data_IF_246678141713
#
_entry.id   IF_246678141713
#
_cell.length_a   1.000
_cell.length_b   1.000
_cell.length_c   1.000
_cell.angle_alpha   90.00
_cell.angle_beta   90.00
_cell.angle_gamma   90.00
#
_symmetry.space_group_name_H-M   'P 1'
#
loop_
_entity.id
_entity.type
_entity.pdbx_description
1 polymer ?
#
# COMPACT_ATOMS: atom_id res chain seq x y z
N UNK A 1 2.27 -12.38 -18.70
CA UNK A 1 3.35 -12.10 -17.36
C UNK A 1 3.08 -10.62 -17.74
N UNK A 2 2.64 -9.91 -16.24
CA UNK A 2 2.79 -8.62 -16.17
C UNK A 2 3.98 -8.16 -15.37
N UNK A 3 5.18 -7.70 -15.92
CA UNK A 3 6.38 -7.18 -15.62
C UNK A 3 6.13 -5.83 -14.45
N UNK A 4 5.70 -6.43 -13.40
CA UNK A 4 4.72 -5.11 -12.34
C UNK A 4 6.16 -5.17 -11.07
N UNK A 5 6.46 -3.90 -11.51
CA UNK A 5 8.16 -3.47 -10.72
C UNK A 5 7.23 -2.57 -9.66
N UNK A 6 7.69 -3.14 -8.60
CA UNK A 6 6.90 -2.23 -7.17
C UNK A 6 8.25 -1.46 -6.48
N UNK A 7 8.14 -0.06 -6.16
CA UNK A 7 8.97 0.93 -5.89
C UNK A 7 8.37 1.17 -4.53
N UNK A 8 9.05 0.51 -3.36
CA UNK A 8 8.78 1.15 -1.98
C UNK A 8 9.76 2.31 -1.40
N UNK A 9 8.79 3.19 -1.47
CA UNK A 9 9.57 4.41 -0.33
C UNK A 9 9.94 4.05 0.50
N UNK A 10 11.09 3.50 1.31
CA UNK A 10 11.66 3.21 2.46
C UNK A 10 12.11 4.80 3.66
N UNK A 11 11.65 5.03 4.28
CA UNK A 11 11.65 5.59 5.47
C UNK A 11 13.42 4.80 6.25
N UNK A 12 14.13 6.11 6.98
CA UNK A 12 15.30 5.86 7.41
C UNK A 12 15.00 4.39 8.90
N UNK A 13 13.57 4.43 9.18
CA UNK A 13 12.78 3.93 10.49
C UNK A 13 12.99 2.54 9.78
N UNK A 14 13.20 2.17 8.50
CA UNK A 14 12.31 0.83 8.73
C UNK A 14 13.55 -0.10 9.06
N UNK A 15 13.03 -1.28 9.97
CA UNK A 15 14.01 -2.83 10.11
C UNK A 15 14.49 -3.46 8.91
N UNK A 16 16.00 -3.52 9.51
CA UNK A 16 16.78 -4.35 8.08
C UNK A 16 16.43 -5.62 8.09
N UNK A 17 16.02 -6.18 8.68
CA UNK A 17 15.07 -7.90 8.43
C UNK A 17 14.25 -7.55 6.99
N UNK A 18 13.27 -6.44 7.24
CA UNK A 18 12.68 -5.67 6.58
C UNK A 18 12.55 -5.48 4.78
N UNK A 19 14.01 -4.58 4.96
CA UNK A 19 14.55 -4.26 4.25
C UNK A 19 15.17 -5.83 3.53
N UNK A 20 15.79 -6.31 3.83
CA UNK A 20 16.58 -8.07 3.37
C UNK A 20 15.11 -8.58 2.59
N UNK A 21 14.00 -8.77 3.20
CA UNK A 21 13.07 -9.39 2.82
C UNK A 21 12.53 -9.01 1.51
N UNK A 22 12.30 -7.65 1.19
CA UNK A 22 12.68 -7.06 0.18
C UNK A 22 12.95 -7.32 -1.12
N UNK A 23 14.03 -7.16 -0.03
CA UNK A 23 15.32 -7.14 -1.44
C UNK A 23 15.89 -8.59 -1.88
N UNK A 24 14.83 -9.23 -1.55
CA UNK A 24 14.69 -11.26 -1.87
C UNK A 24 13.98 -11.05 -3.15
N UNK A 25 12.72 -9.91 -3.41
CA UNK A 25 12.11 -10.19 -4.86
C UNK A 25 12.57 -9.16 -5.69
N UNK A 26 13.03 -10.09 -6.75
CA UNK A 26 13.39 -9.09 -8.00
C UNK A 26 12.65 -8.06 -8.40
N UNK A 27 11.13 -8.16 -8.05
CA UNK A 27 10.52 -7.09 -9.09
C UNK A 27 10.15 -5.56 -7.67
N UNK A 28 10.38 -5.75 -6.29
CA UNK A 28 10.71 -4.88 -5.55
C UNK A 28 12.02 -3.93 -5.59
N UNK A 29 12.10 -2.95 -5.62
CA UNK A 29 13.04 -1.93 -5.50
C UNK A 29 12.64 -0.95 -4.09
N UNK A 30 13.65 -0.72 -3.33
CA UNK A 30 13.32 0.46 -2.44
C UNK A 30 14.38 1.33 -2.40
N UNK A 31 13.52 2.70 -2.33
CA UNK A 31 14.16 3.86 -2.58
C UNK A 31 14.13 4.85 -1.61
N UNK A 32 14.91 5.42 -1.07
CA UNK A 32 15.28 6.55 0.23
C UNK A 32 15.16 7.85 -0.70
N UNK A 33 14.87 8.11 -1.83
CA UNK A 33 14.46 9.33 -2.32
C UNK A 33 13.96 8.77 -3.20
N UNK A 34 12.97 10.17 -3.42
CA UNK A 34 12.24 10.33 -4.73
C UNK A 34 12.76 10.20 -6.32
N UNK A 35 12.73 9.46 -7.24
CA UNK A 35 13.64 9.63 -8.08
C UNK A 35 13.34 10.90 -9.04
N UNK A 36 14.36 11.62 -8.93
CA UNK A 36 14.12 13.26 -9.42
C UNK A 36 14.51 13.17 -10.58
N UNK A 37 13.04 13.50 -11.86
CA UNK A 37 13.03 13.98 -13.16
C UNK A 37 12.50 12.43 -13.93
N UNK A 38 11.59 12.30 -13.74
CA UNK A 38 10.04 11.75 -14.03
C UNK A 38 9.10 11.81 -13.79
N UNK A 39 8.46 12.31 -14.63
CA UNK A 39 6.38 11.96 -14.78
C UNK A 39 6.25 10.78 -14.63
N UNK A 40 6.02 10.49 -13.09
CA UNK A 40 5.57 8.91 -12.27
C UNK A 40 6.05 7.92 -12.96
N UNK A 41 7.15 7.12 -12.26
CA UNK A 41 7.27 5.68 -12.91
C UNK A 41 5.79 5.09 -12.75
N UNK A 42 5.18 5.27 -12.13
CA UNK A 42 3.58 4.27 -12.47
C UNK A 42 2.25 5.66 -11.99
N UNK A 43 1.54 5.20 -12.84
CA UNK A 43 0.27 6.06 -12.76
C UNK A 43 -0.57 5.79 -11.32
N UNK A 44 -0.13 4.87 -10.52
CA UNK A 44 -0.90 4.36 -9.44
C UNK A 44 0.01 4.56 -8.40
N UNK A 45 -0.06 4.62 -6.87
CA UNK A 45 0.24 4.17 -6.11
C UNK A 45 -0.41 3.43 -4.78
N UNK A 46 0.30 2.48 -4.40
CA UNK A 46 -0.63 1.79 -3.47
C UNK A 46 0.28 1.82 -1.83
N UNK A 47 -0.16 2.16 -1.25
CA UNK A 47 0.08 2.59 0.93
C UNK A 47 -0.45 1.13 1.04
N UNK A 48 0.53 0.58 1.58
CA UNK A 48 0.21 -0.60 2.07
C UNK A 48 0.84 -0.59 3.88
N UNK A 49 0.24 -0.91 4.48
CA UNK A 49 0.46 -1.06 6.16
C UNK A 49 1.40 -1.87 6.35
N UNK A 50 2.24 -1.59 7.43
CA UNK A 50 3.18 -2.89 8.12
C UNK A 50 2.28 -4.05 8.01
N UNK A 51 2.56 -5.11 7.84
CA UNK A 51 2.03 -6.64 7.98
C UNK A 51 0.81 -6.97 7.41
N UNK A 52 0.45 -6.00 6.47
CA UNK A 52 -0.73 -6.40 5.66
C UNK A 52 -0.19 -7.37 4.43
N UNK A 53 -0.53 -8.04 3.93
CA UNK A 53 -0.01 -8.91 3.18
C UNK A 53 -1.37 -8.67 1.97
N UNK A 54 -1.45 -8.93 0.51
CA UNK A 54 -1.57 -8.73 -0.34
C UNK A 54 -1.72 -10.10 -1.37
N UNK A 55 -3.02 -10.57 -1.43
CA UNK A 55 -2.91 -11.32 -2.88
C UNK A 55 -2.37 -11.32 -4.18
N UNK A 56 -2.26 -12.33 -4.69
CA UNK A 56 -2.31 -11.85 -6.20
C UNK A 56 -2.87 -10.73 -7.17
N UNK A 57 -4.54 -11.10 -6.64
CA UNK A 57 -5.37 -9.95 -7.11
C UNK A 57 -5.91 -9.01 -6.80
N UNK A 58 -4.96 -8.80 -5.57
CA UNK A 58 -5.40 -7.66 -4.82
C UNK A 58 -5.55 -6.44 -5.59
N UNK A 59 -4.37 -5.99 -6.37
CA UNK A 59 -3.78 -5.15 -7.00
C UNK A 59 -4.98 -4.69 -8.61
N UNK A 60 -5.03 -6.02 -9.04
CA UNK A 60 -5.83 -5.80 -9.89
C UNK A 60 -7.59 -5.51 -9.98
N UNK A 61 -7.62 -6.19 -8.53
CA UNK A 61 -9.10 -5.78 -8.20
C UNK A 61 -9.62 -4.44 -7.58
N UNK A 62 -8.57 -3.89 -6.94
CA UNK A 62 -8.26 -2.44 -6.59
C UNK A 62 -8.67 -1.56 -7.83
N UNK A 63 -7.22 -1.60 -8.95
CA UNK A 63 -7.35 -0.70 -9.77
C UNK A 63 -8.69 -1.00 -10.72
N UNK A 64 -9.68 -2.37 -10.52
CA UNK A 64 -10.69 -2.16 -11.51
C UNK A 64 -11.24 -1.39 -10.46
N UNK A 65 -11.72 -0.98 -9.38
CA UNK A 65 -12.11 -0.07 -8.60
C UNK A 65 -12.14 1.62 -8.89
N UNK A 66 -11.00 2.07 -9.29
CA UNK A 66 -10.90 3.59 -9.65
C UNK A 66 -11.25 3.82 -11.16
N UNK A 67 -11.86 5.17 -11.38
CA UNK A 67 -12.46 5.61 -12.36
C UNK A 67 -12.54 7.13 -12.02
N UNK A 68 -12.74 7.82 -13.43
CA UNK A 68 -12.70 9.52 -13.30
C UNK A 68 -13.56 9.64 -12.09
N UNK A 69 -14.51 9.64 -11.72
CA UNK A 69 -14.78 9.56 -9.89
C UNK A 69 -14.37 9.03 -8.87
N UNK A 70 -13.64 7.96 -9.21
CA UNK A 70 -13.44 7.56 -7.87
C UNK A 70 -11.68 7.53 -8.14
N UNK A 71 -10.77 8.32 -7.28
CA UNK A 71 -9.41 8.19 -7.36
C UNK A 71 -8.65 7.79 -6.32
N UNK A 72 -9.37 7.59 -5.22
CA UNK A 72 -8.78 6.48 -4.12
C UNK A 72 -9.80 5.61 -3.64
N UNK A 73 -9.13 4.45 -3.16
CA UNK A 73 -9.78 3.37 -3.08
C UNK A 73 -9.24 3.02 -2.00
N UNK A 74 -10.19 2.81 -0.23
CA UNK A 74 -9.57 2.48 0.73
C UNK A 74 -9.94 1.31 1.43
N UNK A 75 -9.01 0.27 2.05
CA UNK A 75 -9.91 -0.70 2.89
C UNK A 75 -10.37 0.14 4.38
N UNK A 76 -11.22 -0.44 4.80
CA UNK A 76 -11.33 0.24 5.94
C UNK A 76 -10.56 -0.41 7.25
N UNK A 77 -10.22 0.30 7.78
CA UNK A 77 -9.56 0.02 8.87
C UNK A 77 -9.16 -1.55 9.66
N UNK A 78 -8.21 -1.99 9.95
CA UNK A 78 -8.47 -3.72 10.40
C UNK A 78 -8.80 -3.26 12.06
N UNK A 79 -8.60 -4.50 12.40
CA UNK A 79 -8.68 -4.55 13.87
C UNK A 79 -7.75 -4.06 14.63
N UNK A 80 -7.64 -3.24 15.84
CA UNK A 80 -6.76 -2.38 16.16
C UNK A 80 -6.41 -0.99 15.98
N UNK A 81 -7.44 -0.85 14.64
CA UNK A 81 -7.50 0.99 14.50
C UNK A 81 -6.13 0.96 13.63
N UNK A 82 -5.67 -0.10 12.68
CA UNK A 82 -4.76 -0.21 11.92
C UNK A 82 -4.73 0.59 10.62
N UNK A 83 -3.91 1.47 9.59
CA UNK A 83 -4.58 1.62 8.59
C UNK A 83 -4.79 0.71 7.82
N UNK A 84 -6.00 1.48 6.79
CA UNK A 84 -6.15 0.23 5.62
C UNK A 84 -5.25 0.19 4.79
N UNK A 85 -5.09 -0.12 3.61
CA UNK A 85 -4.30 -0.48 2.27
C UNK A 85 -5.13 0.45 1.38
N UNK A 86 -4.68 1.46 1.10
CA UNK A 86 -4.90 2.46 -0.16
C UNK A 86 -3.86 2.61 -1.63
N UNK A 87 -5.45 2.28 -2.45
CA UNK A 87 -4.84 2.61 -3.78
C UNK A 87 -5.07 3.79 -4.20
N UNK A 88 -4.17 4.55 -5.09
CA UNK A 88 -4.28 5.72 -5.24
C UNK A 88 -3.64 6.04 -6.20
N UNK A 89 -4.60 7.11 -7.48
CA UNK A 89 -4.14 7.81 -8.56
C UNK A 89 -2.78 8.43 -8.04
N UNK A 90 -1.68 8.51 -8.74
CA UNK A 90 -0.74 9.05 -8.52
C UNK A 90 -0.36 10.78 -8.30
N UNK A 91 -1.11 11.27 -8.92
CA UNK A 91 -1.38 12.41 -9.42
C UNK A 91 -2.57 13.24 -7.79
N UNK A 92 -3.62 12.25 -7.58
CA UNK A 92 -4.11 12.72 -6.73
C UNK A 92 -3.61 12.77 -5.31
N UNK A 93 -3.25 11.71 -4.90
CA UNK A 93 -2.11 11.17 -3.46
C UNK A 93 -0.66 12.88 -3.20
N UNK A 94 -0.53 13.05 -4.66
CA UNK A 94 0.43 14.35 -4.80
C UNK A 94 -0.14 15.75 -4.29
N UNK A 95 -1.48 15.84 -4.81
CA UNK A 95 -1.97 17.31 -5.11
C UNK A 95 -2.87 17.00 -3.25
N UNK A 96 -2.89 15.90 -2.88
CA UNK A 96 -3.11 15.60 -1.41
C UNK A 96 -2.17 15.68 -0.22
N UNK A 97 -0.79 15.27 -0.71
CA UNK A 97 0.43 15.49 0.02
C UNK A 97 0.69 16.94 0.17
N UNK A 98 0.49 17.74 -0.72
CA UNK A 98 1.00 19.29 -1.08
C UNK A 98 -0.08 20.41 -0.24
N UNK A 99 -1.26 19.71 -0.65
CA UNK A 99 -2.28 20.37 0.69
C UNK A 99 -2.24 19.88 1.75
N UNK A 100 -1.65 19.10 2.41
CA UNK A 100 -1.75 18.47 3.47
C UNK A 100 -2.93 17.26 3.85
N UNK A 101 -2.46 16.13 4.02
CA UNK A 101 -3.49 15.03 3.70
C UNK A 101 -5.15 15.16 4.88
N UNK A 102 -4.96 15.53 5.61
CA UNK A 102 -6.12 15.88 6.46
C UNK A 102 -6.85 17.05 5.89
N UNK A 103 -6.47 18.04 5.18
CA UNK A 103 -6.98 19.24 4.75
C UNK A 103 -7.93 18.99 3.17
N UNK A 104 -7.27 18.23 2.89
CA UNK A 104 -8.41 17.56 1.81
C UNK A 104 -9.57 16.97 1.91
N UNK A 105 -11.07 17.64 1.55
CA UNK A 105 -12.29 17.28 1.55
C UNK A 105 -12.35 15.68 0.84
N UNK A 106 -12.68 14.42 1.63
CA UNK A 106 -12.87 13.45 0.74
C UNK A 106 -13.71 13.30 -0.19
N UNK A 107 -14.84 14.29 -0.18
CA UNK A 107 -15.77 13.98 -1.25
C UNK A 107 -14.56 14.65 -3.08
N UNK A 108 -13.79 15.64 -2.40
CA UNK A 108 -13.03 16.23 -3.94
C UNK A 108 -12.04 14.88 -3.81
N UNK A 109 -11.37 14.16 -3.40
CA UNK A 109 -10.58 13.30 -3.66
C UNK A 109 -11.52 12.04 -4.46
N UNK A 110 -12.81 11.76 -3.88
CA UNK A 110 -13.70 10.47 -5.16
C UNK A 110 -13.42 9.08 -4.25
N UNK A 111 -13.46 9.06 -2.79
CA UNK A 111 -13.06 8.07 -2.38
C UNK A 111 -13.33 7.08 -2.55
N UNK A 112 -13.34 5.64 -2.72
CA UNK A 112 -14.57 4.07 -2.27
C UNK A 112 -13.52 3.40 -1.67
N UNK A 113 -14.62 3.02 -0.45
CA UNK A 113 -14.19 2.37 0.87
C UNK A 113 -14.79 1.00 0.56
N UNK A 114 -13.59 -0.19 0.93
CA UNK A 114 -13.75 -1.26 0.73
C UNK A 114 -13.54 -2.41 1.86
N UNK A 115 -13.96 -3.56 1.82
CA UNK A 115 -13.17 -4.10 3.14
C UNK A 115 -12.39 -4.87 2.46
N UNK A 116 -11.37 -5.33 3.81
CA UNK A 116 -10.02 -5.82 3.35
C UNK A 116 -10.66 -7.50 2.28
N UNK A 117 -11.25 -7.98 3.01
CA UNK A 117 -11.63 -9.39 2.32
C UNK A 117 -11.91 -9.10 0.76
N UNK A 118 -12.63 -7.38 0.14
CA UNK A 118 -13.08 -7.94 -0.52
C UNK A 118 -11.74 -7.01 -1.90
N UNK A 119 -10.60 -6.96 -1.14
CA UNK A 119 -9.25 -6.81 -1.61
C UNK A 119 -8.78 -7.87 -1.58
N UNK A 120 -8.65 -8.60 -0.84
CA UNK A 120 -7.94 -10.05 -0.73
C UNK A 120 -6.39 -9.51 0.23
N UNK A 121 -7.03 -8.79 1.05
CA UNK A 121 -5.85 -8.47 2.41
C UNK A 121 -5.81 -8.77 3.65
N UNK A 122 -4.95 -9.50 3.56
CA UNK A 122 -4.63 -10.33 5.03
C UNK A 122 -3.98 -9.84 6.28
N UNK A 123 -3.76 -9.86 7.37
CA UNK A 123 -2.76 -10.17 8.60
C UNK A 123 -2.10 -10.97 8.81
N UNK A 124 -0.70 -11.30 9.44
CA UNK A 124 -0.28 -12.32 9.42
C UNK A 124 -0.37 -12.12 10.92
N UNK A 125 -1.40 -13.10 11.12
CA UNK A 125 -1.80 -13.49 12.93
C UNK A 125 -0.54 -13.68 13.62
N UNK A 126 0.47 -12.92 14.56
CA UNK A 126 1.50 -13.44 15.44
C UNK A 126 0.45 -14.74 16.01
N UNK A 127 1.21 -16.13 15.59
CA UNK A 127 1.15 -17.50 16.59
C UNK A 127 2.44 -17.43 17.52
N UNK A 128 1.85 -17.68 18.19
CA UNK A 128 2.79 -18.73 19.38
C UNK A 128 2.95 -19.87 19.78
N UNK A 129 3.87 -20.21 19.29
CA UNK A 129 3.86 -22.15 19.45
C UNK A 129 3.76 -22.18 20.55
N UNK A 130 4.07 -23.49 20.94
CA UNK A 130 3.92 -24.23 22.08
C UNK A 130 4.93 -24.00 22.76
N UNK A 131 6.47 -23.57 22.05
CA UNK A 131 7.81 -23.49 22.60
C UNK A 131 7.84 -21.41 23.13
N UNK A 132 6.39 -21.05 23.02
CA UNK A 132 6.82 -19.91 22.95
C UNK A 132 7.72 -18.98 21.70
N UNK A 133 7.78 -19.44 20.74
CA UNK A 133 8.28 -18.37 19.62
C UNK A 133 7.20 -17.84 18.93
N UNK A 134 7.22 -16.15 18.59
CA UNK A 134 6.11 -15.69 17.57
C UNK A 134 6.90 -15.94 16.34
N UNK A 135 5.63 -16.79 15.46
CA UNK A 135 5.96 -17.23 14.10
C UNK A 135 4.65 -16.20 13.16
N UNK A 136 5.45 -14.90 12.19
CA UNK A 136 4.73 -15.15 11.25
C UNK A 136 4.15 -16.02 10.27
N UNK A 137 3.52 -16.74 9.60
CA UNK A 137 3.06 -16.99 8.22
C UNK A 137 2.04 -16.88 7.51
#
# INVERSE_FOLDING_TARGET
>A
VTDLAVTVMAGDDLPQWLRDYVAADPRVELVTERPAGSGFPSPFTVVVPPGAVLEPTSLSTGLGLLSERVRVVRTLPGWAGARGVEIWRTRTLERALRAGLGEVDPDVLGEHWVTEKALGVTHPQPRLTPQGMVTTW
#
